data_IF_981024169256
#
_entry.id   IF_981024169256
#
_cell.length_a   1.000
_cell.length_b   1.000
_cell.length_c   1.000
_cell.angle_alpha   90.00
_cell.angle_beta   90.00
_cell.angle_gamma   90.00
#
_symmetry.space_group_name_H-M   'P 1'
#
loop_
_entity.id
_entity.type
_entity.pdbx_description
1 polymer ?
#
# COMPACT_ATOMS: atom_id res chain seq x y z
N UNK A 1 16.82 -0.77 9.18
CA UNK A 1 15.49 -0.67 7.91
C UNK A 1 14.82 -1.85 8.11
N UNK A 2 13.73 -1.72 7.69
CA UNK A 2 12.48 -3.04 7.94
C UNK A 2 12.02 -3.39 6.78
N UNK A 3 11.89 -4.62 6.26
CA UNK A 3 11.25 -5.09 5.10
C UNK A 3 10.40 -6.35 5.13
N UNK A 4 9.10 -6.06 4.46
CA UNK A 4 8.06 -7.22 4.70
C UNK A 4 7.86 -8.14 3.28
N UNK A 5 8.29 -9.33 3.95
CA UNK A 5 7.79 -10.28 2.95
C UNK A 5 6.75 -11.07 3.56
N UNK A 6 5.99 -10.94 1.93
CA UNK A 6 4.24 -12.05 2.34
C UNK A 6 4.15 -12.92 1.17
N UNK A 7 3.65 -13.91 2.47
CA UNK A 7 3.90 -15.28 1.25
C UNK A 7 3.08 -16.02 1.73
N UNK A 8 2.00 -16.71 0.97
CA UNK A 8 0.69 -17.82 1.03
C UNK A 8 0.75 -18.90 1.74
N UNK A 9 0.19 -19.09 2.63
CA UNK A 9 -0.26 -20.37 3.64
C UNK A 9 -1.54 -21.10 3.58
N UNK A 10 -1.23 -21.97 3.68
CA UNK A 10 -2.04 -23.10 3.70
C UNK A 10 -2.54 -23.71 4.86
N UNK A 11 -3.10 -23.25 5.31
CA UNK A 11 -3.83 -23.95 7.10
C UNK A 11 -4.61 -24.64 7.18
N UNK A 12 -5.18 -26.38 7.98
CA UNK A 12 -5.85 -27.33 7.22
C UNK A 12 -6.71 -26.39 8.24
N UNK A 13 -8.01 -27.57 8.61
CA UNK A 13 -9.53 -27.20 8.94
C UNK A 13 -9.45 -26.80 10.44
N UNK A 14 -8.38 -27.44 11.63
CA UNK A 14 -7.67 -27.43 12.82
C UNK A 14 -7.84 -25.96 12.85
N UNK A 15 -6.48 -25.76 11.83
CA UNK A 15 -5.33 -24.34 11.59
C UNK A 15 -6.35 -23.12 11.34
N UNK A 16 -7.35 -23.33 10.46
CA UNK A 16 -8.54 -22.61 9.97
C UNK A 16 -9.16 -22.18 11.24
N UNK A 17 -10.08 -22.73 11.91
CA UNK A 17 -10.74 -22.50 13.63
C UNK A 17 -9.96 -21.96 14.38
N UNK A 18 -8.68 -22.18 14.95
CA UNK A 18 -7.71 -21.49 15.87
C UNK A 18 -7.36 -19.83 15.11
N UNK A 19 -7.31 -19.83 13.83
CA UNK A 19 -7.10 -18.77 13.10
C UNK A 19 -8.10 -17.67 13.63
N UNK A 20 -9.71 -18.29 13.15
CA UNK A 20 -11.10 -17.59 13.27
C UNK A 20 -10.54 -16.84 14.73
N UNK A 21 -10.64 -17.85 15.39
CA UNK A 21 -10.83 -18.00 16.53
C UNK A 21 -9.60 -16.45 17.65
N UNK A 22 -8.30 -16.56 17.27
CA UNK A 22 -7.38 -15.20 16.79
C UNK A 22 -7.95 -14.07 16.96
N UNK A 23 -8.27 -14.08 15.05
CA UNK A 23 -9.53 -13.31 14.84
C UNK A 23 -10.50 -12.06 15.62
N UNK A 24 -10.93 -13.16 15.46
CA UNK A 24 -12.21 -12.79 16.98
C UNK A 24 -11.69 -12.24 18.24
N UNK A 25 -10.99 -13.09 18.57
CA UNK A 25 -10.50 -12.71 20.40
C UNK A 25 -9.70 -11.61 19.96
N UNK A 26 -8.90 -10.60 19.30
CA UNK A 26 -8.15 -9.53 18.98
C UNK A 26 -9.22 -8.62 18.72
N UNK A 27 -10.10 -9.02 17.81
CA UNK A 27 -11.18 -7.77 17.81
C UNK A 27 -11.91 -7.59 18.81
N UNK A 28 -12.41 -8.36 19.45
CA UNK A 28 -13.41 -8.30 20.79
C UNK A 28 -12.67 -7.53 21.64
N UNK A 29 -11.15 -7.87 21.66
CA UNK A 29 -10.26 -7.36 22.95
C UNK A 29 -10.22 -5.86 22.45
N UNK A 30 -9.87 -5.32 21.04
CA UNK A 30 -9.81 -4.07 20.79
C UNK A 30 -11.41 -3.17 21.34
N UNK A 31 -11.73 -4.05 20.84
CA UNK A 31 -13.30 -3.17 20.81
C UNK A 31 -13.82 -2.79 22.56
N UNK A 32 -13.38 -3.82 23.47
CA UNK A 32 -13.80 -3.83 24.49
C UNK A 32 -12.52 -2.58 25.34
N UNK A 33 -11.35 -2.68 25.03
CA UNK A 33 -10.12 -1.85 25.23
C UNK A 33 -10.76 -0.81 25.01
N UNK A 34 -11.08 -0.29 23.76
CA UNK A 34 -11.58 0.77 23.45
C UNK A 34 -12.75 1.41 23.72
N UNK A 35 -14.15 0.33 24.15
CA UNK A 35 -15.37 1.06 24.86
C UNK A 35 -14.80 1.29 26.51
N UNK A 36 -13.56 0.79 27.03
CA UNK A 36 -13.59 1.18 28.45
C UNK A 36 -12.66 2.54 28.83
N UNK A 37 -11.71 2.51 27.62
CA UNK A 37 -10.97 3.63 27.54
C UNK A 37 -12.01 5.07 27.14
N UNK A 38 -13.14 4.86 27.00
CA UNK A 38 -14.17 5.96 26.48
C UNK A 38 -14.91 5.81 27.59
N UNK A 39 -15.48 4.93 28.17
CA UNK A 39 -16.67 5.34 29.48
C UNK A 39 -15.89 5.69 30.40
N UNK A 40 -14.44 5.32 30.80
CA UNK A 40 -13.17 6.12 32.16
C UNK A 40 -13.09 7.42 31.35
N UNK A 41 -12.76 7.61 30.54
CA UNK A 41 -12.82 9.46 29.93
C UNK A 41 -13.77 10.10 30.23
N UNK A 42 -15.19 9.44 30.02
CA UNK A 42 -16.18 10.36 30.04
C UNK A 42 -16.39 10.57 31.28
N UNK A 43 -15.82 9.83 32.65
CA UNK A 43 -16.36 9.76 33.99
C UNK A 43 -15.07 10.89 34.51
N UNK A 44 -13.99 10.19 34.18
CA UNK A 44 -12.53 10.64 35.14
C UNK A 44 -11.88 11.88 34.41
N UNK A 45 -12.23 11.99 32.79
CA UNK A 45 -11.45 12.70 31.86
C UNK A 45 -9.95 12.46 31.91
N UNK A 46 -9.25 11.39 32.27
CA UNK A 46 -8.00 10.24 32.44
C UNK A 46 -8.32 9.32 31.29
N UNK A 47 -6.55 9.30 30.97
CA UNK A 47 -6.98 8.18 29.19
C UNK A 47 -6.53 6.78 30.77
N UNK A 48 -7.49 5.49 30.51
CA UNK A 48 -7.50 4.28 31.10
C UNK A 48 -6.15 3.60 30.45
N UNK A 49 -5.72 2.93 31.71
CA UNK A 49 -4.18 2.10 31.44
C UNK A 49 -4.65 0.71 31.19
N UNK A 50 -5.46 0.09 30.25
CA UNK A 50 -5.96 -1.16 30.15
C UNK A 50 -4.86 -2.08 29.76
N UNK A 51 -4.68 -3.33 29.99
CA UNK A 51 -3.51 -4.32 29.47
C UNK A 51 -4.64 -5.98 29.25
N UNK A 52 -3.79 -6.31 28.32
CA UNK A 52 -4.59 -7.70 27.67
C UNK A 52 -4.48 -8.62 28.82
N UNK A 53 -3.56 -8.35 29.92
CA UNK A 53 -3.85 -9.29 31.26
C UNK A 53 -4.85 -9.21 31.85
N UNK A 54 -5.73 -8.17 31.90
CA UNK A 54 -6.80 -7.55 32.98
C UNK A 54 -8.32 -8.33 32.66
N UNK A 55 -8.17 -8.63 30.95
CA UNK A 55 -8.92 -8.86 30.26
C UNK A 55 -9.82 -10.78 30.50
N UNK A 56 -7.92 -11.00 30.38
CA UNK A 56 -7.75 -12.81 30.34
C UNK A 56 -8.38 -12.99 31.73
N UNK A 57 -8.48 -12.24 33.08
CA UNK A 57 -9.43 -12.70 33.81
C UNK A 57 -11.12 -12.76 34.01
N UNK A 58 -11.76 -12.22 33.56
CA UNK A 58 -12.90 -11.91 32.86
C UNK A 58 -13.36 -12.55 32.07
N UNK A 59 -12.27 -12.52 30.51
CA UNK A 59 -12.56 -13.81 29.69
C UNK A 59 -12.00 -14.95 29.61
N UNK A 60 -11.90 -15.89 29.64
CA UNK A 60 -11.18 -17.06 29.95
C UNK A 60 -10.90 -17.30 28.91
N UNK A 61 -11.71 -17.42 27.77
CA UNK A 61 -11.65 -17.72 26.09
C UNK A 61 -10.27 -17.04 25.36
N UNK A 62 -9.89 -15.76 26.08
CA UNK A 62 -8.70 -15.36 25.47
C UNK A 62 -7.39 -15.96 25.87
N UNK A 63 -7.30 -16.80 26.74
CA UNK A 63 -6.31 -17.66 26.65
C UNK A 63 -6.38 -18.67 25.97
N UNK A 64 -6.76 -19.06 25.21
CA UNK A 64 -6.95 -19.66 24.12
C UNK A 64 -6.34 -19.48 22.63
N UNK A 65 -5.94 -18.42 22.85
CA UNK A 65 -4.85 -17.23 21.47
C UNK A 65 -3.77 -16.95 21.83
N UNK A 66 -2.74 -16.91 20.78
CA UNK A 66 -1.38 -15.99 21.29
C UNK A 66 -1.48 -14.70 21.94
N UNK A 67 -0.85 -15.03 23.52
CA UNK A 67 -0.93 -14.47 23.93
C UNK A 67 -0.23 -12.50 23.39
N UNK A 68 0.95 -12.70 22.63
CA UNK A 68 1.52 -11.64 21.78
C UNK A 68 0.71 -11.11 20.49
N UNK A 69 -0.48 -11.84 20.12
CA UNK A 69 -1.26 -11.35 19.64
C UNK A 69 -2.25 -10.45 20.03
N UNK A 70 -2.68 -10.32 21.15
CA UNK A 70 -3.24 -10.07 22.19
C UNK A 70 -2.33 -8.79 22.59
N UNK A 71 -1.45 -8.78 22.84
CA UNK A 71 -0.44 -7.71 23.37
C UNK A 71 -0.79 -6.56 22.33
N UNK A 72 -0.10 -7.06 20.90
CA UNK A 72 -0.05 -6.39 19.70
C UNK A 72 -1.49 -5.66 19.40
N UNK A 73 -2.71 -6.05 19.80
CA UNK A 73 -4.02 -5.50 20.28
C UNK A 73 -3.55 -3.88 20.84
N UNK A 74 -3.41 -4.14 22.03
CA UNK A 74 -3.25 -2.92 22.53
C UNK A 74 -2.25 -2.14 22.53
N UNK A 75 -1.40 -2.40 21.25
CA UNK A 75 -0.10 -1.29 20.86
C UNK A 75 -0.59 -1.14 19.65
N UNK A 76 -1.80 -1.64 19.05
CA UNK A 76 -2.26 -1.13 17.67
C UNK A 76 -3.68 0.07 18.23
N UNK A 77 -3.99 -0.24 19.26
CA UNK A 77 -5.01 0.97 20.00
C UNK A 77 -4.05 2.20 20.00
N UNK A 78 -3.49 1.84 21.06
CA UNK A 78 -2.19 3.08 21.50
C UNK A 78 -1.91 4.22 20.14
N UNK A 79 -1.37 2.89 19.16
CA UNK A 79 -1.01 3.70 17.97
C UNK A 79 -1.81 4.96 17.59
N UNK A 80 -2.73 3.83 17.23
CA UNK A 80 -4.60 4.86 16.85
C UNK A 80 -5.05 5.90 17.40
N UNK A 81 -5.05 6.16 19.25
CA UNK A 81 -4.83 7.29 19.54
C UNK A 81 -3.85 8.19 19.66
N UNK A 82 -2.52 7.94 19.53
CA UNK A 82 -0.97 8.58 18.97
C UNK A 82 -1.50 9.01 17.72
N UNK A 83 -2.01 8.46 16.74
CA UNK A 83 -2.28 8.83 15.60
C UNK A 83 -3.25 10.11 15.63
N UNK A 84 -4.44 9.74 16.02
CA UNK A 84 -5.49 10.94 16.47
C UNK A 84 -5.34 11.85 17.07
N UNK A 85 -4.55 12.22 18.46
CA UNK A 85 -3.91 13.16 18.44
C UNK A 85 -2.71 13.86 17.92
N UNK A 86 -1.89 13.36 17.20
CA UNK A 86 -0.76 14.16 15.79
C UNK A 86 -1.53 14.52 15.22
N UNK A 87 -2.76 14.01 14.50
CA UNK A 87 -2.93 14.23 13.26
C UNK A 87 -4.57 14.14 13.28
N UNK A 88 -5.26 15.87 13.14
CA UNK A 88 -6.80 15.57 13.15
C UNK A 88 -7.53 14.82 12.26
N UNK A 89 -7.20 15.35 11.14
CA UNK A 89 -7.62 14.33 9.95
C UNK A 89 -7.30 12.93 9.78
N UNK A 90 -6.50 12.10 11.37
CA UNK A 90 -6.76 10.49 11.53
C UNK A 90 -8.01 10.12 11.74
N UNK A 91 -8.62 10.87 12.41
CA UNK A 91 -10.02 10.71 12.92
C UNK A 91 -10.00 9.97 14.48
N UNK A 92 -11.02 9.82 14.92
CA UNK A 92 -11.12 8.78 16.45
C UNK A 92 -11.00 7.35 16.17
N UNK A 93 -10.43 6.83 16.35
CA UNK A 93 -10.59 5.34 17.22
C UNK A 93 -12.14 4.46 16.91
N UNK A 94 -11.61 4.03 15.99
CA UNK A 94 -13.40 3.11 15.47
C UNK A 94 -13.71 1.51 16.10
N UNK A 95 -14.50 1.20 16.22
CA UNK A 95 -14.75 -0.72 17.09
C UNK A 95 -15.09 -0.98 15.76
N UNK A 96 -14.28 -2.26 15.80
CA UNK A 96 -13.98 -3.42 14.71
C UNK A 96 -15.06 -4.08 14.34
N UNK A 97 -15.82 -4.40 12.97
CA UNK A 97 -17.03 -4.96 12.72
C UNK A 97 -16.31 -6.86 12.53
N UNK A 98 -17.16 -7.11 12.83
CA UNK A 98 -17.05 -8.75 12.16
C UNK A 98 -16.31 -8.72 10.64
N UNK A 99 -17.68 -8.28 10.16
CA UNK A 99 -18.78 -7.88 8.63
C UNK A 99 -17.08 -7.29 7.78
N UNK A 100 -16.58 -6.09 8.36
CA UNK A 100 -16.31 -4.82 7.15
C UNK A 100 -14.51 -5.05 7.73
N UNK A 101 -14.22 -4.95 9.19
CA UNK A 101 -12.82 -5.19 9.60
C UNK A 101 -11.81 -6.21 8.96
N UNK A 102 -10.69 -5.89 9.03
CA UNK A 102 -9.64 -7.14 8.12
C UNK A 102 -9.66 -7.87 9.16
N UNK A 103 -9.58 -9.17 8.80
CA UNK A 103 -9.37 -10.62 10.22
C UNK A 103 -7.76 -10.32 9.58
N UNK A 104 -7.18 -10.01 10.62
CA UNK A 104 -5.71 -9.81 10.74
C UNK A 104 -5.21 -9.98 12.45
N UNK A 105 -3.79 -10.14 12.77
CA UNK A 105 -3.41 -10.49 13.57
C UNK A 105 -1.75 -10.05 13.33
N UNK A 106 -1.15 -9.43 14.57
CA UNK A 106 0.46 -10.00 14.37
C UNK A 106 0.67 -10.50 15.97
N UNK A 107 2.09 -11.49 15.45
CA UNK A 107 2.59 -11.57 17.09
C UNK A 107 4.02 -11.64 16.61
N UNK A 108 4.75 -11.12 17.66
CA UNK A 108 5.93 -10.57 17.77
C UNK A 108 7.12 -12.26 17.89
N UNK A 109 8.12 -11.96 17.16
CA UNK A 109 8.92 -13.01 17.29
C UNK A 109 9.89 -12.49 18.93
N UNK A 110 9.64 -13.59 19.66
CA UNK A 110 10.56 -13.58 21.17
C UNK A 110 10.64 -15.41 21.36
N UNK A 111 11.93 -15.17 21.65
CA UNK A 111 12.59 -16.63 22.26
C UNK A 111 12.47 -17.90 21.44
N UNK A 112 12.60 -17.48 20.12
CA UNK A 112 12.17 -18.53 18.98
C UNK A 112 10.77 -19.22 18.47
N UNK A 113 10.14 -18.49 19.30
CA UNK A 113 8.21 -18.56 19.34
C UNK A 113 7.52 -18.45 17.79
N UNK A 114 8.79 -18.11 16.51
CA UNK A 114 8.08 -18.51 15.58
C UNK A 114 9.68 -19.03 14.64
N UNK A 115 9.59 -19.94 14.10
CA UNK A 115 10.30 -20.58 13.00
C UNK A 115 9.77 -20.35 11.37
N UNK A 116 10.64 -20.60 10.84
CA UNK A 116 10.43 -20.21 9.38
C UNK A 116 11.30 -21.15 8.36
N UNK A 117 10.92 -22.04 7.70
CA UNK A 117 11.65 -22.99 6.64
C UNK A 117 10.91 -22.63 5.06
N UNK A 118 11.59 -23.25 4.47
CA UNK A 118 11.33 -23.00 2.88
C UNK A 118 9.87 -23.33 2.60
N UNK A 119 9.27 -24.60 3.24
CA UNK A 119 7.87 -24.96 2.73
C UNK A 119 6.88 -24.79 4.19
N UNK A 120 7.62 -24.17 5.03
CA UNK A 120 6.27 -24.00 6.02
C UNK A 120 6.80 -22.62 7.30
N UNK A 121 5.57 -22.42 7.97
CA UNK A 121 6.01 -21.94 9.30
C UNK A 121 5.04 -22.24 10.36
N UNK A 122 5.58 -21.99 11.69
CA UNK A 122 5.23 -22.59 12.83
C UNK A 122 5.29 -20.70 13.58
N UNK A 123 4.09 -21.04 14.12
CA UNK A 123 3.78 -19.97 14.96
C UNK A 123 2.68 -20.18 16.18
N UNK A 124 2.74 -19.02 17.08
CA UNK A 124 2.65 -19.15 18.54
C UNK A 124 0.76 -20.20 18.53
N UNK A 125 1.03 -21.04 19.07
CA UNK A 125 -0.64 -21.91 19.32
C UNK A 125 -0.70 -22.35 18.26
N UNK A 126 -0.47 -22.55 17.09
CA UNK A 126 -0.12 -23.13 16.01
C UNK A 126 0.40 -23.95 15.59
N UNK A 127 0.44 -25.29 15.06
CA UNK A 127 1.97 -25.87 14.62
C UNK A 127 2.28 -26.06 13.30
N UNK A 128 3.31 -26.34 12.49
CA UNK A 128 3.57 -26.26 11.12
C UNK A 128 2.19 -25.78 10.00
N UNK A 129 2.15 -24.61 9.43
CA UNK A 129 1.86 -24.43 8.50
C UNK A 129 2.79 -24.25 6.96
N UNK A 130 2.00 -25.13 6.23
CA UNK A 130 2.94 -25.18 4.40
C UNK A 130 2.45 -23.96 4.28
N UNK A 131 3.00 -23.24 3.49
CA UNK A 131 3.67 -22.12 3.04
C UNK A 131 4.31 -21.83 1.42
N UNK A 132 4.34 -21.29 0.65
CA UNK A 132 4.55 -20.94 -0.36
C UNK A 132 5.57 -20.14 -0.22
N UNK A 133 6.70 -20.14 -0.10
CA UNK A 133 8.24 -19.14 0.09
C UNK A 133 8.54 -18.93 -1.52
N UNK A 134 8.22 -17.61 -2.60
CA UNK A 134 8.38 -17.62 -3.87
C UNK A 134 9.82 -16.43 -4.25
N UNK A 135 10.79 -16.34 -3.13
CA UNK A 135 11.98 -15.42 -2.65
C UNK A 135 12.50 -15.75 -1.28
N UNK A 136 13.86 -15.44 -1.82
CA UNK A 136 14.72 -15.99 -0.38
C UNK A 136 14.89 -14.50 0.08
N UNK A 137 14.99 -15.30 1.49
CA UNK A 137 15.20 -14.53 2.35
C UNK A 137 16.73 -14.09 3.27
N UNK A 138 17.82 -13.27 2.65
CA UNK A 138 18.51 -13.24 3.21
C UNK A 138 18.84 -13.31 4.79
N UNK A 139 20.03 -14.30 5.25
CA UNK A 139 19.67 -15.00 6.90
C UNK A 139 20.17 -14.10 7.62
N UNK A 140 21.29 -12.80 7.19
CA UNK A 140 21.57 -11.71 7.98
C UNK A 140 20.46 -11.21 8.76
N UNK A 141 18.71 -10.97 7.92
CA UNK A 141 17.62 -10.15 7.97
C UNK A 141 17.41 -10.86 9.51
N UNK A 142 16.99 -10.18 10.35
CA UNK A 142 16.41 -10.46 11.69
C UNK A 142 15.18 -10.41 11.66
N UNK A 143 14.08 -11.70 12.20
CA UNK A 143 12.90 -11.62 11.73
C UNK A 143 12.14 -11.13 12.69
N UNK A 144 11.34 -10.31 12.86
CA UNK A 144 10.84 -8.95 14.64
C UNK A 144 9.28 -9.31 14.60
N UNK A 145 8.29 -10.54 13.89
CA UNK A 145 6.89 -10.29 13.66
C UNK A 145 6.53 -11.03 12.43
N UNK A 146 5.55 -11.43 12.72
CA UNK A 146 4.21 -12.05 11.61
C UNK A 146 3.05 -11.12 11.34
N UNK A 147 2.88 -10.85 10.63
CA UNK A 147 1.10 -10.51 10.65
C UNK A 147 0.43 -11.56 9.70
N UNK A 148 -0.73 -12.58 10.22
CA UNK A 148 -1.60 -13.19 10.26
C UNK A 148 -2.94 -12.80 9.32
N UNK A 149 -3.15 -12.77 7.90
CA UNK A 149 -4.12 -12.39 7.58
C UNK A 149 -4.80 -13.35 6.11
N UNK A 150 -6.22 -13.34 6.40
CA UNK A 150 -7.19 -13.62 5.87
C UNK A 150 -7.87 -12.91 4.89
N UNK A 151 -7.97 -12.70 3.53
CA UNK A 151 -8.28 -12.26 2.52
C UNK A 151 -9.51 -12.64 1.92
N UNK A 152 -10.63 -11.63 1.52
CA UNK A 152 -11.82 -11.88 0.96
C UNK A 152 -12.44 -13.13 0.49
N UNK A 153 -11.69 -13.45 -0.58
CA UNK A 153 -11.63 -14.64 -1.08
C UNK A 153 -11.25 -16.22 -0.06
N UNK A 154 -11.12 -15.86 1.14
CA UNK A 154 -10.92 -16.80 1.67
C UNK A 154 -9.14 -17.41 2.10
N UNK A 155 -8.47 -16.68 1.23
CA UNK A 155 -6.71 -17.32 1.13
C UNK A 155 -6.30 -16.47 2.65
N UNK A 156 -5.33 -17.44 2.98
CA UNK A 156 -4.39 -17.12 4.30
C UNK A 156 -3.28 -16.37 3.28
N UNK A 157 -2.71 -15.33 4.57
CA UNK A 157 -0.86 -15.39 4.24
C UNK A 157 -0.10 -14.67 5.71
N UNK A 158 0.63 -14.69 5.45
CA UNK A 158 1.95 -14.36 6.68
C UNK A 158 2.60 -13.51 6.25
N UNK A 159 2.61 -12.17 6.74
CA UNK A 159 3.36 -11.32 6.37
C UNK A 159 4.79 -11.47 7.16
N UNK A 160 5.67 -11.66 7.26
CA UNK A 160 7.18 -11.60 7.85
C UNK A 160 7.61 -10.12 7.82
N UNK A 161 7.83 -9.44 8.68
CA UNK A 161 8.42 -8.18 9.18
C UNK A 161 10.15 -8.51 9.25
N UNK A 162 11.28 -8.17 8.68
CA UNK A 162 12.46 -8.20 8.74
C UNK A 162 13.10 -6.84 9.27
N UNK A 163 13.66 -6.67 10.11
CA UNK A 163 14.95 -5.69 10.51
C UNK A 163 16.09 -6.23 9.71
N UNK A 164 16.75 -4.72 8.42
CA UNK A 164 17.56 -4.98 7.90
C UNK A 164 18.91 -4.27 8.89
N UNK A 165 19.79 -4.60 9.58
CA UNK A 165 20.89 -3.56 10.21
C UNK A 165 21.49 -3.02 8.66
N UNK A 166 21.74 -1.52 8.85
CA UNK A 166 21.99 -0.29 8.31
C UNK A 166 23.42 -0.63 7.52
N UNK A 167 23.64 -1.52 6.95
CA UNK A 167 25.44 -2.19 6.94
C UNK A 167 25.57 -2.03 5.92
N UNK A 168 24.58 -1.25 4.49
CA UNK A 168 24.97 -0.91 3.39
C UNK A 168 24.15 -0.11 2.39
N UNK A 169 24.10 1.29 3.21
CA UNK A 169 23.57 2.26 2.02
C UNK A 169 24.97 2.46 1.80
N UNK A 170 25.31 2.16 0.39
CA UNK A 170 25.92 2.84 -0.62
C UNK A 170 26.02 4.06 -1.05
N UNK A 171 26.02 4.81 0.47
CA UNK A 171 25.71 6.72 -0.44
C UNK A 171 26.92 6.66 -0.98
N UNK A 172 27.26 5.83 -2.40
CA UNK A 172 27.82 6.43 -3.11
C UNK A 172 27.38 8.31 -3.29
N UNK A 173 27.52 9.38 -3.52
CA UNK A 173 26.95 10.74 -3.72
C UNK A 173 26.99 10.39 -5.52
N UNK A 174 25.28 10.92 -5.58
CA UNK A 174 25.34 10.49 -7.17
C UNK A 174 25.89 11.99 -7.82
N UNK A 175 26.64 12.26 -8.80
CA UNK A 175 26.99 13.10 -9.40
C UNK A 175 25.96 13.69 -10.55
N UNK A 176 24.98 14.60 -9.42
CA UNK A 176 24.06 15.49 -10.64
C UNK A 176 23.74 15.78 -12.05
N UNK A 177 25.32 16.41 -11.96
CA UNK A 177 25.79 17.11 -13.11
C UNK A 177 25.22 15.61 -14.59
N UNK A 178 26.05 14.61 -14.09
CA UNK A 178 25.68 13.43 -15.54
C UNK A 178 24.82 12.28 -14.91
N UNK A 179 23.96 12.54 -13.90
CA UNK A 179 22.96 12.26 -13.39
C UNK A 179 21.99 11.65 -14.33
N UNK A 180 21.37 10.70 -14.60
CA UNK A 180 20.18 9.76 -15.96
C UNK A 180 18.66 10.69 -14.97
N UNK A 181 18.57 11.57 -15.01
CA UNK A 181 16.71 11.80 -14.58
C UNK A 181 15.90 11.35 -15.51
N UNK A 182 14.98 10.99 -15.30
CA UNK A 182 13.06 10.72 -15.76
C UNK A 182 12.85 11.48 -14.92
N UNK A 183 11.73 12.53 -15.98
CA UNK A 183 10.88 13.06 -15.57
C UNK A 183 9.22 12.27 -15.72
N UNK A 184 8.34 12.53 -15.18
CA UNK A 184 7.07 11.70 -15.00
C UNK A 184 6.01 12.99 -14.59
N UNK A 185 5.17 12.93 -15.72
CA UNK A 185 3.93 13.57 -15.30
C UNK A 185 2.74 12.90 -15.72
N UNK A 186 1.97 12.67 -14.40
CA UNK A 186 0.67 11.87 -14.62
C UNK A 186 -0.47 12.12 -15.48
N UNK A 187 -0.38 10.93 -16.22
CA UNK A 187 -1.58 10.91 -17.32
C UNK A 187 -3.29 10.40 -16.68
N UNK A 188 -4.49 10.93 -17.00
CA UNK A 188 -5.83 10.05 -16.29
C UNK A 188 -6.00 9.16 -17.36
N UNK A 189 -5.17 8.66 -18.83
CA UNK A 189 -5.74 7.94 -19.17
C UNK A 189 -4.11 7.09 -19.67
N UNK A 190 -3.55 6.13 -19.12
CA UNK A 190 -2.50 5.39 -19.62
C UNK A 190 -1.31 5.47 -18.00
N UNK A 191 -1.65 6.27 -16.98
CA UNK A 191 -1.05 6.56 -15.34
C UNK A 191 -0.17 7.35 -15.52
N UNK A 192 0.49 7.50 -16.17
CA UNK A 192 1.73 8.78 -16.65
C UNK A 192 2.19 8.87 -17.76
N UNK A 193 3.04 9.67 -18.38
CA UNK A 193 4.06 10.13 -19.12
C UNK A 193 5.11 10.31 -19.25
N UNK A 194 6.26 9.87 -19.43
CA UNK A 194 7.63 9.79 -19.21
C UNK A 194 8.03 10.79 -20.26
N UNK A 195 9.79 11.17 -20.03
CA UNK A 195 10.12 12.13 -20.70
C UNK A 195 10.85 11.19 -21.58
N UNK A 196 10.93 10.21 -21.36
CA UNK A 196 11.73 9.37 -22.34
C UNK A 196 10.39 7.97 -22.74
N UNK A 197 10.69 7.61 -24.25
CA UNK A 197 10.08 6.49 -24.57
C UNK A 197 9.83 5.38 -24.00
N UNK A 198 9.39 4.97 -22.95
CA UNK A 198 9.56 3.94 -22.07
C UNK A 198 8.25 3.14 -22.05
N UNK A 199 8.60 1.90 -23.00
CA UNK A 199 7.57 1.21 -23.30
C UNK A 199 6.60 0.64 -22.49
N UNK A 200 5.16 1.08 -22.28
CA UNK A 200 4.04 1.10 -21.25
C UNK A 200 3.42 -0.65 -21.79
N UNK A 201 3.38 -1.28 -21.49
CA UNK A 201 2.46 -2.16 -21.36
C UNK A 201 1.05 -1.44 -20.23
N UNK A 202 0.03 -2.29 -21.31
CA UNK A 202 -1.59 -1.77 -21.56
C UNK A 202 -1.59 -2.25 -20.22
N UNK A 203 -1.76 -1.09 -19.48
CA UNK A 203 -2.59 -1.13 -17.64
C UNK A 203 -3.58 -1.76 -17.51
N UNK A 204 -4.33 -1.53 -18.48
CA UNK A 204 -5.85 -2.02 -18.11
C UNK A 204 -6.46 -2.81 -18.07
N UNK A 205 -5.64 -3.54 -16.70
CA UNK A 205 -6.28 -4.87 -16.21
C UNK A 205 -7.66 -4.96 -16.03
N UNK A 206 -8.51 -3.36 -15.35
CA UNK A 206 -9.01 -3.65 -15.08
C UNK A 206 -10.40 -3.31 -15.99
N UNK A 207 -10.37 -2.61 -17.07
CA UNK A 207 -11.00 -2.74 -18.29
C UNK A 207 -11.34 -4.06 -18.81
N UNK A 208 -10.21 -4.88 -19.08
CA UNK A 208 -10.35 -6.39 -19.27
C UNK A 208 -11.23 -6.96 -18.02
N UNK A 209 -11.01 -6.38 -16.75
CA UNK A 209 -11.77 -7.74 -15.67
C UNK A 209 -13.12 -6.93 -15.42
N UNK A 210 -13.54 -6.01 -15.99
CA UNK A 210 -14.87 -4.83 -15.90
C UNK A 210 -15.97 -6.06 -16.18
N UNK A 211 -15.87 -5.93 -17.12
CA UNK A 211 -17.51 -7.09 -17.58
C UNK A 211 -17.46 -8.03 -16.85
N UNK A 212 -16.25 -8.93 -16.58
CA UNK A 212 -16.70 -9.98 -15.39
C UNK A 212 -16.59 -9.65 -14.37
N UNK A 213 -16.72 -8.94 -13.95
CA UNK A 213 -16.67 -8.06 -11.99
C UNK A 213 -18.37 -8.27 -12.44
N UNK A 214 -19.13 -7.00 -13.37
CA UNK A 214 -20.14 -6.59 -13.27
C UNK A 214 -20.84 -7.95 -13.49
N UNK A 215 -20.84 -8.33 -14.46
CA UNK A 215 -21.34 -10.05 -13.96
C UNK A 215 -21.47 -10.52 -12.78
N UNK A 216 -20.54 -10.62 -12.37
CA UNK A 216 -20.43 -11.52 -10.86
C UNK A 216 -20.88 -10.95 -9.63
N UNK A 217 -20.92 -9.34 -10.12
CA UNK A 217 -21.64 -8.26 -8.95
C UNK A 217 -23.09 -8.83 -9.21
N UNK A 218 -23.61 -8.66 -10.49
CA UNK A 218 -25.00 -8.36 -10.97
C UNK A 218 -25.70 -10.47 -10.11
N UNK A 219 -25.20 -11.05 -10.65
CA UNK A 219 -25.53 -12.26 -10.06
C UNK A 219 -25.72 -12.64 -8.22
N UNK A 220 -24.46 -11.33 -7.59
CA UNK A 220 -24.35 -11.32 -6.58
C UNK A 220 -25.78 -10.65 -5.87
N UNK A 221 -26.10 -9.71 -6.71
CA UNK A 221 -27.39 -9.13 -6.62
C UNK A 221 -29.03 -9.69 -6.42
N UNK A 222 -28.54 -10.63 -7.02
CA UNK A 222 -29.92 -11.85 -6.98
C UNK A 222 -29.92 -12.55 -6.27
N UNK A 223 -28.91 -12.84 -5.48
CA UNK A 223 -28.88 -14.15 -4.25
C UNK A 223 -29.52 -12.84 -2.65
N UNK A 224 -30.30 -14.11 -2.70
CA UNK A 224 -31.11 -13.86 -1.34
C UNK A 224 -29.40 -13.42 -0.44
N UNK A 225 -29.84 -12.47 0.50
CA UNK A 225 -28.05 -12.31 1.77
C UNK A 225 -28.52 -13.32 3.12
N UNK A 226 -27.65 -13.54 3.17
CA UNK A 226 -27.30 -14.60 4.23
C UNK A 226 -27.49 -15.99 3.80
N UNK A 227 -28.04 -16.74 2.68
CA UNK A 227 -27.60 -18.15 1.63
C UNK A 227 -26.86 -18.25 1.66
N UNK A 228 -26.62 -19.66 1.66
CA UNK A 228 -24.97 -20.22 0.92
C UNK A 228 -24.72 -19.67 -0.38
N UNK A 229 -25.50 -19.91 -1.33
CA UNK A 229 -25.48 -18.98 -2.46
C UNK A 229 -25.00 -18.20 -2.29
N UNK A 230 -25.19 -16.87 -1.60
CA UNK A 230 -24.82 -15.66 -1.39
C UNK A 230 -23.67 -15.46 -1.24
N UNK A 231 -23.02 -16.08 0.05
CA UNK A 231 -21.47 -16.42 0.52
C UNK A 231 -20.91 -17.04 -0.07
N UNK A 232 -21.43 -18.17 -1.53
CA UNK A 232 -20.71 -18.46 -2.68
C UNK A 232 -20.30 -17.05 -3.94
N UNK A 233 -21.06 -16.44 -3.92
CA UNK A 233 -21.03 -15.23 -5.05
C UNK A 233 -20.55 -14.39 -4.62
N UNK A 234 -20.32 -14.43 -3.01
CA UNK A 234 -19.35 -12.96 -2.89
C UNK A 234 -18.06 -13.40 -2.77
N UNK A 235 -17.62 -14.57 -2.45
CA UNK A 235 -16.08 -15.02 -2.77
C UNK A 235 -15.36 -15.19 -4.24
N UNK A 236 -16.67 -15.21 -4.93
CA UNK A 236 -16.16 -15.56 -6.63
C UNK A 236 -16.03 -13.46 -6.77
N UNK A 237 -16.95 -12.88 -6.38
CA UNK A 237 -16.73 -11.58 -6.60
C UNK A 237 -15.31 -10.96 -6.11
N UNK A 238 -14.88 -11.43 -5.04
CA UNK A 238 -14.06 -11.01 -3.89
C UNK A 238 -12.62 -11.64 -4.91
N UNK A 239 -12.34 -12.97 -5.37
CA UNK A 239 -11.54 -13.63 -6.57
C UNK A 239 -11.44 -12.70 -7.53
N UNK A 240 -12.64 -11.45 -8.17
CA UNK A 240 -12.26 -11.35 -9.29
C UNK A 240 -10.99 -9.67 -8.82
N UNK A 241 -12.30 -9.00 -7.69
CA UNK A 241 -11.32 -8.11 -7.13
C UNK A 241 -9.95 -8.37 -6.76
N UNK A 242 -9.15 -9.79 -6.03
CA UNK A 242 -7.98 -9.59 -5.71
C UNK A 242 -7.06 -10.36 -7.17
N UNK A 243 -7.81 -10.84 -8.60
CA UNK A 243 -7.09 -10.68 -9.46
C UNK A 243 -6.67 -9.80 -10.15
N UNK A 244 -7.89 -8.58 -10.10
CA UNK A 244 -7.37 -7.48 -10.57
C UNK A 244 -6.07 -6.26 -9.65
N UNK A 245 -6.41 -6.67 -8.60
CA UNK A 245 -5.15 -6.08 -7.47
C UNK A 245 -4.09 -6.88 -7.69
N UNK A 246 -4.34 -8.23 -7.89
CA UNK A 246 -2.55 -8.40 -7.86
C UNK A 246 -2.03 -7.98 -9.76
N UNK A 247 -2.46 -8.21 -10.73
CA UNK A 247 -2.26 -7.80 -11.62
C UNK A 247 -1.51 -6.36 -11.81
N UNK A 248 -2.73 -5.32 -11.05
CA UNK A 248 -2.01 -4.05 -11.12
C UNK A 248 -0.67 -4.12 -10.41
N UNK A 249 -1.10 -4.75 -9.16
CA UNK A 249 0.49 -4.76 -8.46
C UNK A 249 1.96 -5.08 -9.22
N UNK A 250 1.56 -6.54 -9.65
CA UNK A 250 2.73 -6.88 -10.94
C UNK A 250 3.43 -5.81 -11.49
N UNK A 251 2.33 -5.51 -12.53
CA UNK A 251 2.66 -4.46 -13.32
C UNK A 251 3.18 -3.15 -12.73
N UNK A 252 3.33 -2.52 -11.70
CA UNK A 252 3.16 -1.24 -11.18
C UNK A 252 5.10 -1.89 -10.13
N UNK A 253 4.91 -3.13 -9.41
CA UNK A 253 6.33 -3.50 -9.42
C UNK A 253 7.73 -3.60 -9.98
N UNK A 254 7.19 -4.24 -11.58
CA UNK A 254 7.57 -4.74 -12.47
C UNK A 254 8.34 -3.07 -13.14
N UNK A 255 7.58 -2.15 -13.34
CA UNK A 255 7.24 -1.21 -14.02
C UNK A 255 8.22 -0.12 -13.29
N UNK A 256 8.07 0.03 -11.81
CA UNK A 256 9.02 1.11 -10.73
C UNK A 256 10.27 0.16 -10.49
N UNK A 257 10.63 -0.90 -10.86
CA UNK A 257 12.10 -2.04 -10.74
C UNK A 257 12.45 -1.15 -12.32
N UNK A 258 12.20 -1.43 -13.10
CA UNK A 258 12.73 -1.49 -14.16
C UNK A 258 13.40 0.19 -14.33
N UNK A 259 12.69 1.16 -13.77
CA UNK A 259 12.98 2.47 -13.67
C UNK A 259 14.00 2.80 -12.73
N UNK A 260 13.57 1.92 -11.61
CA UNK A 260 14.92 1.96 -10.44
C UNK A 260 16.21 1.74 -11.13
N UNK A 261 16.07 0.65 -11.53
CA UNK A 261 17.57 0.02 -12.06
C UNK A 261 18.44 0.73 -13.45
N UNK A 262 17.52 1.80 -13.84
CA UNK A 262 17.89 2.65 -15.15
C UNK A 262 18.04 3.90 -14.75
N UNK A 263 17.45 4.82 -13.92
CA UNK A 263 17.43 6.06 -13.45
C UNK A 263 18.25 6.66 -12.35
N UNK A 264 18.63 7.27 -12.69
CA UNK A 264 19.10 7.65 -10.79
C UNK A 264 18.54 8.65 -10.00
N UNK A 265 17.68 9.56 -10.79
CA UNK A 265 17.14 10.26 -10.60
C UNK A 265 15.36 10.55 -11.51
N UNK A 266 13.85 10.13 -10.08
CA UNK A 266 12.75 10.61 -11.03
C UNK A 266 12.17 11.40 -10.34
N UNK A 267 11.94 12.47 -11.00
CA UNK A 267 11.16 14.08 -11.16
C UNK A 267 9.48 13.19 -10.88
N UNK A 268 9.02 13.86 -10.41
CA UNK A 268 7.33 13.96 -10.22
C UNK A 268 6.75 14.96 -9.66
N UNK A 269 6.02 15.25 -10.31
CA UNK A 269 4.71 16.26 -9.67
C UNK A 269 4.25 16.20 -8.36
N UNK A 270 4.17 17.26 -7.33
CA UNK A 270 3.36 17.04 -5.98
C UNK A 270 1.91 17.24 -6.18
N UNK A 271 1.43 15.84 -6.67
CA UNK A 271 -0.18 16.39 -6.79
C UNK A 271 -0.79 15.72 -5.75
N UNK A 272 -1.62 16.34 -5.39
CA UNK A 272 -2.33 15.85 -4.02
C UNK A 272 -3.56 14.62 -4.54
N UNK A 273 -3.54 13.38 -5.01
CA UNK A 273 -3.68 12.26 -5.39
C UNK A 273 -5.35 12.22 -4.64
N UNK A 274 -5.59 12.65 -3.34
CA UNK A 274 -6.75 12.17 -2.93
C UNK A 274 -7.84 13.37 -3.03
N UNK A 275 -7.37 14.61 -3.13
CA UNK A 275 -8.22 15.85 -3.58
C UNK A 275 -8.54 15.70 -5.39
N UNK A 276 -7.49 15.05 -6.13
CA UNK A 276 -8.30 14.95 -6.87
C UNK A 276 -9.28 13.79 -7.16
N UNK A 277 -9.19 12.60 -6.69
CA UNK A 277 -9.93 11.86 -6.56
C UNK A 277 -11.48 11.95 -5.87
N UNK A 278 -11.20 13.20 -4.97
CA UNK A 278 -12.51 13.67 -5.04
C UNK A 278 -13.30 14.55 -5.95
N UNK A 279 -12.30 15.32 -6.50
CA UNK A 279 -12.71 16.26 -7.70
C UNK A 279 -13.04 15.94 -8.52
N UNK A 280 -14.18 16.04 -9.48
CA UNK A 280 -14.63 16.19 -10.85
C UNK A 280 -14.72 14.68 -11.53
N UNK A 281 -15.54 14.23 -10.61
CA UNK A 281 -15.69 12.69 -10.26
C UNK A 281 -14.68 11.35 -11.13
N UNK A 282 -13.31 11.68 -10.88
CA UNK A 282 -12.25 11.24 -11.71
C UNK A 282 -11.43 10.23 -10.23
N UNK A 283 -12.61 10.07 -9.76
CA UNK A 283 -12.03 8.62 -8.87
C UNK A 283 -11.77 7.36 -9.08
N UNK A 284 -12.40 6.86 -10.23
CA UNK A 284 -12.47 5.59 -10.89
C UNK A 284 -11.26 5.54 -11.54
N UNK A 285 -11.02 6.46 -12.60
CA UNK A 285 -9.96 6.45 -13.34
C UNK A 285 -8.74 6.80 -12.14
N UNK A 286 -8.58 7.75 -11.29
CA UNK A 286 -7.53 7.44 -10.67
C UNK A 286 -6.83 6.30 -9.44
N UNK A 287 -8.09 5.71 -8.95
CA UNK A 287 -8.37 4.34 -8.27
C UNK A 287 -7.72 3.69 -9.41
N UNK A 288 -8.16 3.33 -10.18
CA UNK A 288 -7.69 2.61 -11.53
C UNK A 288 -6.00 2.39 -11.70
N UNK A 289 -5.79 3.22 -12.32
CA UNK A 289 -4.61 3.66 -12.55
C UNK A 289 -3.14 3.37 -11.70
N UNK A 290 -3.70 3.21 -10.21
CA UNK A 290 -2.57 3.21 -9.15
C UNK A 290 -1.24 4.00 -8.81
N UNK A 291 -1.33 5.48 -9.79
CA UNK A 291 -0.35 6.66 -9.63
C UNK A 291 0.19 6.72 -8.10
N UNK A 292 -0.53 6.84 -6.93
CA UNK A 292 0.09 7.23 -5.42
C UNK A 292 0.80 5.66 -5.20
N UNK A 293 0.24 4.37 -5.39
CA UNK A 293 0.90 3.41 -5.32
C UNK A 293 2.47 3.48 -6.35
N UNK A 294 2.05 3.42 -6.78
CA UNK A 294 3.49 3.61 -8.04
C UNK A 294 4.36 4.38 -7.71
N UNK A 295 4.35 5.80 -7.25
CA UNK A 295 5.45 6.87 -6.09
C UNK A 295 5.78 6.05 -5.15
N UNK A 296 5.04 5.48 -4.66
CA UNK A 296 5.29 4.78 -2.76
C UNK A 296 6.23 3.38 -3.93
N UNK A 297 6.13 2.77 -4.52
CA UNK A 297 6.98 1.98 -4.86
C UNK A 297 8.38 2.12 -5.61
N UNK A 298 8.15 3.47 -6.42
CA UNK A 298 9.47 4.02 -6.59
C UNK A 298 10.26 4.33 -5.45
N UNK A 299 9.64 5.23 -5.08
CA UNK A 299 10.12 6.41 -3.56
C UNK A 299 11.12 5.24 -2.31
N UNK A 300 10.68 4.00 -2.33
CA UNK A 300 11.39 2.82 -1.15
C UNK A 300 12.41 2.55 -2.31
N UNK A 301 12.15 2.10 -3.74
CA UNK A 301 13.16 1.59 -4.69
C UNK A 301 14.57 2.07 -4.70
N UNK A 302 14.10 3.37 -5.12
CA UNK A 302 15.54 4.31 -5.30
C UNK A 302 16.25 4.67 -4.06
N UNK A 303 15.42 5.03 -2.67
CA UNK A 303 15.81 4.97 -1.78
C UNK A 303 16.94 3.74 -1.12
N UNK A 304 16.28 2.50 -1.71
CA UNK A 304 17.40 1.40 -1.24
C UNK A 304 18.45 1.23 -2.11
N UNK A 305 18.86 2.20 -3.27
CA UNK A 305 19.37 2.04 -4.28
C UNK A 305 20.66 3.20 -3.83
N UNK A 306 20.33 4.51 -3.16
CA UNK A 306 20.60 5.42 -2.79
C UNK A 306 20.32 6.55 -3.68
N UNK A 307 19.56 6.09 -4.46
CA UNK A 307 19.33 7.15 -5.39
C UNK A 307 17.90 7.55 -4.86
N UNK A 308 17.44 9.15 -5.86
CA UNK A 308 16.71 9.82 -5.49
C UNK A 308 15.11 10.61 -5.94
N UNK A 309 14.14 10.01 -5.43
CA UNK A 309 12.58 11.08 -6.18
C UNK A 309 12.92 12.63 -5.59
N UNK A 310 12.88 13.66 -6.75
CA UNK A 310 12.28 14.67 -6.64
C UNK A 310 11.42 15.24 -7.19
N UNK A 311 10.40 15.82 -5.94
CA UNK A 311 9.22 16.19 -6.21
C UNK A 311 9.41 18.08 -6.60
N UNK A 312 8.66 18.21 -7.84
CA UNK A 312 8.68 19.65 -8.50
C UNK A 312 7.12 20.30 -7.80
N UNK A 313 7.40 20.88 -7.61
CA UNK A 313 6.37 22.06 -6.88
C UNK A 313 4.85 21.91 -7.74
N UNK A 314 3.94 21.74 -7.66
CA UNK A 314 2.26 22.11 -7.99
C UNK A 314 1.82 22.92 -8.96
N UNK A 315 2.65 24.15 -8.57
CA UNK A 315 2.18 25.28 -9.30
C UNK A 315 3.23 25.86 -10.11
N UNK A 316 4.14 24.76 -10.48
CA UNK A 316 5.55 24.91 -11.77
C UNK A 316 4.59 24.67 -13.02
N UNK A 317 4.25 25.56 -13.80
CA UNK A 317 3.67 25.60 -15.57
C UNK A 317 4.40 24.75 -16.15
N UNK A 318 4.62 23.05 -15.96
CA UNK A 318 4.93 22.13 -16.31
C UNK A 318 4.62 22.05 -18.01
N UNK A 319 3.03 21.63 -18.39
CA UNK A 319 2.47 22.32 -19.29
C UNK A 319 2.65 22.98 -20.14
N UNK A 320 2.73 24.58 -19.63
CA UNK A 320 2.31 25.80 -20.38
C UNK A 320 3.98 26.25 -20.69
N UNK A 321 4.60 25.60 -19.87
CA UNK A 321 6.46 26.20 -20.57
C UNK A 321 6.45 25.62 -21.21
N UNK A 322 7.40 25.91 -22.57
CA UNK A 322 7.71 25.04 -23.84
C UNK A 322 9.32 24.63 -23.51
N UNK A 323 9.45 22.96 -23.67
CA UNK A 323 10.42 22.39 -23.14
C UNK A 323 11.96 22.95 -24.21
N UNK A 324 11.42 23.46 -24.78
CA UNK A 324 12.82 24.19 -26.30
C UNK A 324 13.35 25.72 -25.41
N UNK A 325 12.36 26.50 -25.68
CA UNK A 325 12.69 27.55 -25.70
C UNK A 325 12.37 28.48 -23.91
N UNK A 326 11.67 27.88 -23.32
CA UNK A 326 11.68 28.38 -21.42
C UNK A 326 10.21 29.29 -21.59
N UNK A 327 9.25 29.50 -22.60
CA UNK A 327 8.49 30.32 -22.70
C UNK A 327 7.26 29.71 -22.58
N UNK A 328 6.34 30.39 -21.30
CA UNK A 328 5.33 29.89 -20.82
C UNK A 328 3.60 30.97 -21.59
N UNK A 329 3.05 29.60 -22.07
CA UNK A 329 2.02 30.38 -22.49
C UNK A 329 0.39 30.91 -21.33
N UNK A 330 0.17 31.96 -21.66
CA UNK A 330 -0.82 32.66 -20.49
C UNK A 330 -1.79 31.60 -21.03
N UNK A 331 -2.56 30.93 -21.65
CA UNK A 331 -3.88 30.05 -22.06
C UNK A 331 -3.09 28.48 -22.39
N UNK A 332 -3.84 27.71 -22.48
CA UNK A 332 -4.04 26.31 -22.53
C UNK A 332 -5.28 25.76 -22.36
N UNK A 333 -5.61 25.18 -23.28
CA UNK A 333 -6.84 24.69 -22.77
C UNK A 333 -6.87 23.42 -22.43
N UNK A 334 -7.73 22.53 -21.05
CA UNK A 334 -7.79 20.95 -21.06
C UNK A 334 -7.76 20.53 -22.08
N UNK A 335 -8.63 20.85 -23.08
CA UNK A 335 -8.70 19.77 -24.53
C UNK A 335 -7.44 19.82 -25.47
N UNK A 336 -6.69 20.39 -25.27
CA UNK A 336 -5.17 20.76 -26.25
C UNK A 336 -4.57 19.93 -25.96
N UNK A 337 -4.37 19.07 -27.37
CA UNK A 337 -3.51 17.41 -26.90
C UNK A 337 -2.28 17.96 -27.60
N UNK A 338 -2.32 19.10 -28.53
CA UNK A 338 -0.81 19.08 -28.94
C UNK A 338 -0.38 20.11 -28.04
N UNK A 339 1.19 20.77 -27.50
CA UNK A 339 1.88 21.99 -27.89
C UNK A 339 2.78 22.34 -28.68
N UNK A 340 2.01 23.77 -29.33
CA UNK A 340 2.66 24.64 -30.11
C UNK A 340 3.13 25.61 -29.35
N UNK A 341 4.18 26.05 -29.97
CA UNK A 341 5.24 27.32 -29.48
C UNK A 341 5.69 28.01 -30.76
N UNK A 342 5.95 29.06 -30.81
CA UNK A 342 5.99 30.21 -31.06
C UNK A 342 7.75 30.02 -32.47
N UNK A 343 8.58 29.63 -31.09
CA UNK A 343 10.17 28.95 -31.55
C UNK A 343 9.71 27.67 -32.84
N UNK A 344 8.84 27.35 -32.84
CA UNK A 344 8.65 26.15 -33.79
C UNK A 344 8.44 24.72 -33.27
N UNK A 345 8.33 24.86 -31.66
CA UNK A 345 8.12 23.68 -30.96
C UNK A 345 6.60 23.17 -31.16
N UNK A 346 6.29 21.63 -31.47
CA UNK A 346 5.50 21.24 -31.74
C UNK A 346 5.46 19.53 -31.32
N UNK A 347 5.03 19.39 -30.39
CA UNK A 347 4.87 17.86 -30.00
C UNK A 347 3.96 17.62 -28.96
N UNK A 348 3.60 16.67 -28.20
CA UNK A 348 2.68 15.93 -27.36
C UNK A 348 2.76 16.87 -25.94
N UNK A 349 1.30 17.54 -25.33
CA UNK A 349 1.29 18.31 -23.79
C UNK A 349 1.94 17.86 -23.16
N UNK A 350 1.75 16.43 -22.62
CA UNK A 350 2.16 15.80 -21.89
C UNK A 350 3.27 15.18 -21.59
N UNK A 351 4.00 15.34 -22.88
CA UNK A 351 5.43 14.52 -23.38
C UNK A 351 6.19 16.01 -22.85
N UNK A 352 5.63 17.06 -23.29
CA UNK A 352 6.79 18.15 -23.32
C UNK A 352 6.56 18.72 -21.77
N UNK A 353 5.42 18.48 -20.60
CA UNK A 353 5.09 18.62 -19.40
C UNK A 353 6.02 17.55 -18.74
N UNK A 354 6.11 16.25 -19.36
CA UNK A 354 7.33 15.00 -18.14
C UNK A 354 8.88 15.49 -18.58
N UNK A 355 9.50 16.49 -19.50
CA UNK A 355 10.36 17.06 -19.68
C UNK A 355 10.67 17.97 -19.61
N UNK A 356 9.51 18.80 -18.92
CA UNK A 356 9.92 19.99 -18.64
C UNK A 356 10.19 20.11 -16.86
N UNK A 357 9.51 18.80 -16.60
CA UNK A 357 9.34 18.34 -14.69
C UNK A 357 10.54 17.81 -15.06
N UNK A 358 11.22 17.00 -15.56
CA UNK A 358 13.01 16.39 -15.92
C UNK A 358 13.76 17.97 -15.63
N UNK A 359 13.39 18.70 -16.52
CA UNK A 359 14.53 19.81 -16.07
C UNK A 359 14.50 20.62 -15.49
N UNK A 360 13.25 20.94 -14.42
CA UNK A 360 12.99 21.75 -13.20
C UNK A 360 13.94 20.84 -12.00
N UNK A 361 13.78 19.42 -12.10
CA UNK A 361 14.22 19.06 -11.44
C UNK A 361 15.88 18.85 -11.57
N UNK A 362 16.49 18.92 -12.75
CA UNK A 362 17.69 18.96 -12.71
C UNK A 362 18.19 20.18 -12.11
N UNK A 363 17.38 21.78 -12.61
CA UNK A 363 17.64 23.00 -11.58
C UNK A 363 17.61 22.69 -10.50
N UNK A 364 16.87 22.22 -9.51
CA UNK A 364 16.30 22.29 -8.39
C UNK A 364 17.70 21.10 -7.68
N UNK A 365 18.34 20.57 -8.13
CA UNK A 365 19.32 19.29 -7.58
C UNK A 365 20.86 19.93 -8.22
N UNK A 366 20.94 21.00 -9.49
CA UNK A 366 22.27 22.23 -9.04
C UNK A 366 22.09 23.05 -8.37
N UNK A 367 20.93 23.41 -7.81
CA UNK A 367 20.67 24.37 -7.07
C UNK A 367 21.09 24.12 -5.61
N UNK A 368 20.48 23.41 -5.17
CA UNK A 368 20.90 22.82 -3.44
C UNK A 368 21.80 21.86 -3.33
#
# INVERSE_FOLDING_TARGET
>A
MNMAYRFRIYPTREQENLLAKTFGCCRFLYNQMLSDKIREYKVSKKMLRNTPAMYKKEYPFLKEVDALALANVQLHLEKAYKNFFRDPKSGFPKFKSKHRSRKSYTTNRVNGNIQVEDYRIKLPKLTWIRMKKHRDIPEKYRLKSVTVSMEPSGKYYASLLYEISDCENQTGGVDYEDAKILGIDYAMHGMAVFSENIKKEDAGYFRKSEERLAREQRRLSHCEKGSRNYFRQKKRVALCHEKIRNQRRDFLHKLSRRIADEYDVVAVEDIDMKAMSQCMHFGKSVMDNGYGMFRELLEYKLKWEGKKIVRVDRFFPSSKKCCKCGRVKKELKLSDRVYICACGNQMDRDLNAAINIREEARRMLLAG
#
